data_IF_709996284793
#
_entry.id   IF_709996284793
#
_cell.length_a   1.000
_cell.length_b   1.000
_cell.length_c   1.000
_cell.angle_alpha   90.00
_cell.angle_beta   90.00
_cell.angle_gamma   90.00
#
_symmetry.space_group_name_H-M   'P 1'
#
loop_
_entity.id
_entity.type
_entity.pdbx_description
1 polymer ?
#
# COMPACT_ATOMS: atom_id res chain seq x y z
N UNK A 1 20.97 2.77 17.06
CA UNK A 1 19.80 4.13 17.14
C UNK A 1 19.01 4.42 16.04
N UNK A 2 17.96 4.14 15.62
CA UNK A 2 17.79 4.53 14.08
C UNK A 2 18.13 6.18 13.96
N UNK A 3 18.23 6.53 12.93
CA UNK A 3 18.59 7.76 12.69
C UNK A 3 17.25 8.78 12.64
N UNK A 4 17.79 10.30 12.85
CA UNK A 4 16.40 11.08 12.74
C UNK A 4 15.28 10.53 11.70
N UNK A 5 15.87 10.35 10.50
CA UNK A 5 15.38 10.04 9.07
C UNK A 5 14.87 8.48 8.69
N UNK A 6 14.69 7.42 10.26
CA UNK A 6 14.70 6.25 9.62
C UNK A 6 13.68 6.14 11.61
N UNK A 7 12.59 5.72 11.11
CA UNK A 7 11.28 4.83 11.77
C UNK A 7 10.69 4.03 11.28
N UNK A 8 10.34 2.96 12.37
CA UNK A 8 9.62 1.64 12.46
C UNK A 8 8.12 1.87 12.89
N UNK A 9 7.34 1.66 12.42
CA UNK A 9 5.71 1.27 12.63
C UNK A 9 5.36 -0.20 12.59
N UNK A 10 4.18 -0.52 13.42
CA UNK A 10 4.19 -1.47 13.59
C UNK A 10 2.66 -1.87 12.69
N UNK A 11 2.12 -2.99 12.27
CA UNK A 11 0.95 -2.93 11.78
C UNK A 11 -0.15 -2.17 12.34
N UNK A 12 -0.34 -2.43 13.45
CA UNK A 12 -1.10 -1.80 14.66
C UNK A 12 -1.43 0.04 14.53
N UNK A 13 -0.33 0.20 14.26
CA UNK A 13 0.04 1.79 13.64
C UNK A 13 -0.33 2.69 12.82
N UNK A 14 -0.18 1.51 11.59
CA UNK A 14 -0.38 1.58 10.20
C UNK A 14 -2.18 1.66 9.85
N UNK A 15 -2.79 0.79 11.02
CA UNK A 15 -4.16 0.58 10.98
C UNK A 15 -5.04 1.68 11.74
N UNK A 16 -4.18 3.09 12.37
CA UNK A 16 -5.06 3.42 13.43
C UNK A 16 -4.91 4.99 12.64
N UNK A 17 -4.10 5.22 11.83
CA UNK A 17 -4.63 6.04 10.56
C UNK A 17 -5.88 6.53 9.64
N UNK A 18 -6.78 7.17 9.31
CA UNK A 18 -7.04 6.96 8.60
C UNK A 18 -6.84 7.61 6.67
N UNK A 19 -7.35 6.59 5.89
CA UNK A 19 -6.94 6.37 4.55
C UNK A 19 -7.79 5.84 4.05
N UNK A 20 -8.37 6.15 2.71
CA UNK A 20 -9.31 5.93 1.83
C UNK A 20 -8.75 5.32 0.91
N UNK A 21 -7.90 4.48 0.58
CA UNK A 21 -7.04 4.19 -0.60
C UNK A 21 -6.06 3.23 -0.01
N UNK A 22 -5.84 1.72 -0.40
CA UNK A 22 -4.37 1.29 0.29
C UNK A 22 -3.16 1.63 0.43
N UNK A 23 -2.60 2.56 -0.42
CA UNK A 23 -1.44 3.28 -0.93
C UNK A 23 -1.15 4.71 0.24
N UNK A 24 -2.40 5.27 0.87
CA UNK A 24 -2.87 6.15 1.79
C UNK A 24 -2.17 5.79 3.19
N UNK A 25 -2.00 4.50 3.22
CA UNK A 25 -1.93 3.97 4.51
C UNK A 25 -0.09 4.29 4.51
N UNK A 26 0.56 4.19 3.75
CA UNK A 26 1.70 4.36 3.89
C UNK A 26 2.62 6.11 4.30
N UNK A 27 1.03 7.29 4.33
CA UNK A 27 0.92 8.44 4.55
C UNK A 27 1.49 8.23 6.19
N UNK A 28 1.60 7.09 6.77
CA UNK A 28 1.75 7.31 8.42
C UNK A 28 3.43 7.24 8.85
N UNK A 29 4.12 7.37 7.42
CA UNK A 29 5.45 8.10 7.08
C UNK A 29 5.46 9.40 7.19
N UNK A 30 5.88 9.97 8.26
CA UNK A 30 6.03 11.61 8.40
C UNK A 30 6.60 12.59 7.18
N UNK A 31 6.12 12.97 6.57
CA UNK A 31 6.62 13.60 5.13
C UNK A 31 6.23 12.99 3.78
N UNK A 32 5.92 11.57 3.99
CA UNK A 32 5.35 10.86 2.52
C UNK A 32 3.89 11.49 2.23
N UNK A 33 3.33 11.26 1.06
CA UNK A 33 2.06 12.11 1.08
C UNK A 33 2.19 10.80 -0.30
N UNK A 34 0.91 9.96 -0.43
CA UNK A 34 0.36 9.27 -1.13
C UNK A 34 -0.26 10.02 -2.22
N UNK A 35 -0.77 10.23 -3.33
CA UNK A 35 -2.14 10.68 -3.83
C UNK A 35 -2.56 9.80 -5.41
N UNK A 36 -3.66 9.94 -5.29
CA UNK A 36 -3.61 9.46 -6.63
C UNK A 36 -4.53 10.56 -7.54
N UNK A 37 -3.26 10.79 -9.12
CA UNK A 37 -4.13 11.39 -10.07
C UNK A 37 -3.91 11.00 -11.05
N UNK A 38 -5.06 11.35 -11.92
CA UNK A 38 -5.30 10.78 -13.05
C UNK A 38 -6.19 9.59 -13.35
N UNK A 39 -6.67 9.33 -12.24
CA UNK A 39 -7.99 7.88 -11.83
C UNK A 39 -7.26 6.96 -11.28
N UNK A 40 -8.14 5.52 -11.02
CA UNK A 40 -7.93 4.54 -10.01
C UNK A 40 -7.15 3.39 -10.55
N UNK A 41 -6.87 3.48 -11.82
CA UNK A 41 -5.76 2.54 -12.37
C UNK A 41 -4.94 2.85 -13.25
N UNK A 42 -4.23 4.24 -12.85
CA UNK A 42 -2.68 4.36 -12.72
C UNK A 42 -2.28 4.12 -11.19
N UNK A 43 -0.94 4.04 -10.78
CA UNK A 43 0.23 3.87 -9.82
C UNK A 43 0.05 5.36 -9.10
N UNK A 44 0.05 5.19 -7.75
CA UNK A 44 0.11 6.18 -6.65
C UNK A 44 1.07 6.99 -7.07
N UNK A 45 0.95 8.52 -6.86
CA UNK A 45 2.00 9.17 -7.05
C UNK A 45 2.89 9.85 -5.44
N UNK A 46 3.85 9.96 -5.43
CA UNK A 46 4.74 9.77 -4.32
C UNK A 46 5.27 11.58 -3.99
N UNK A 47 5.05 11.85 -2.64
CA UNK A 47 5.88 13.56 -2.32
C UNK A 47 6.57 12.69 -1.20
N UNK A 48 8.14 12.81 -1.13
CA UNK A 48 8.97 12.84 0.04
C UNK A 48 9.32 13.86 0.26
N UNK A 49 9.47 14.75 1.31
CA UNK A 49 10.32 15.69 1.42
C UNK A 49 10.21 17.02 0.85
N UNK A 50 8.86 16.87 0.22
CA UNK A 50 8.71 18.04 -0.78
C UNK A 50 8.92 17.94 -2.66
N UNK A 51 9.99 16.80 -2.53
CA UNK A 51 10.38 15.87 -3.75
C UNK A 51 8.89 15.46 -4.25
N UNK A 52 8.52 15.85 -5.88
CA UNK A 52 7.79 15.15 -6.81
C UNK A 52 8.46 13.37 -7.14
N UNK A 53 8.26 12.50 -7.14
CA UNK A 53 8.44 11.39 -6.93
C UNK A 53 8.34 10.45 -8.49
N UNK A 54 7.11 11.02 -9.09
CA UNK A 54 6.43 10.56 -10.34
C UNK A 54 6.15 8.92 -9.91
N UNK A 55 5.45 8.89 -9.87
CA UNK A 55 5.26 7.24 -9.20
C UNK A 55 6.30 6.44 -8.95
N UNK A 56 7.20 6.90 -7.90
CA UNK A 56 8.10 6.03 -6.92
C UNK A 56 9.75 6.02 -7.90
N UNK A 57 10.09 6.80 -8.70
CA UNK A 57 11.17 6.98 -9.42
C UNK A 57 12.72 7.17 -8.59
N UNK A 58 11.92 7.84 -7.70
CA UNK A 58 13.31 8.20 -6.34
C UNK A 58 12.46 7.69 -4.89
N UNK A 59 11.78 6.72 -4.90
CA UNK A 59 11.46 6.41 -3.69
C UNK A 59 11.26 4.78 -3.99
N UNK A 60 11.99 3.92 -3.22
CA UNK A 60 12.39 1.98 -2.80
C UNK A 60 11.15 1.77 -2.12
N UNK A 61 10.16 0.96 -2.44
CA UNK A 61 9.02 0.15 -2.07
C UNK A 61 9.26 -1.07 -1.90
N UNK A 62 9.31 -1.95 -1.23
CA UNK A 62 9.29 -3.22 -1.00
C UNK A 62 8.30 -3.84 0.15
N UNK A 63 8.13 -5.15 -0.52
CA UNK A 63 6.86 -5.88 0.67
C UNK A 63 7.48 -7.51 0.46
N UNK A 64 8.10 -7.53 1.81
CA UNK A 64 8.70 -8.95 2.07
C UNK A 64 10.32 -9.15 1.21
N UNK A 65 10.47 -7.97 1.48
CA UNK A 65 11.94 -8.02 0.69
C UNK A 65 11.53 -7.79 -1.08
N UNK A 66 10.37 -8.53 -1.53
CA UNK A 66 10.27 -8.18 -3.09
C UNK A 66 10.09 -6.51 -3.52
N UNK A 67 11.03 -6.05 -4.45
CA UNK A 67 10.76 -4.66 -4.76
C UNK A 67 9.50 -4.79 -5.79
N UNK A 68 8.25 -3.30 -5.45
CA UNK A 68 7.42 -3.28 -5.89
C UNK A 68 7.83 -2.09 -7.67
N UNK A 69 8.95 -1.96 -7.44
CA UNK A 69 9.21 -0.81 -8.45
C UNK A 69 9.64 -1.60 -9.61
N UNK A 70 9.16 -1.12 -10.54
CA UNK A 70 9.04 -2.24 -12.10
C UNK A 70 10.60 -1.08 -12.06
N UNK A 71 11.69 -1.97 -12.84
CA UNK A 71 12.80 -1.38 -13.34
C UNK A 71 12.87 -0.50 -14.41
N UNK A 72 11.56 -0.78 -15.90
CA UNK A 72 11.53 -0.84 -16.76
C UNK A 72 10.12 -0.64 -16.87
N UNK A 73 9.05 0.71 -17.34
CA UNK A 73 7.69 0.80 -17.38
C UNK A 73 7.53 1.78 -18.49
N UNK A 74 6.32 1.44 -19.08
CA UNK A 74 5.84 2.66 -20.00
C UNK A 74 5.83 3.98 -19.70
N UNK A 75 5.57 4.00 -18.47
CA UNK A 75 5.10 5.42 -17.87
C UNK A 75 6.63 6.14 -17.69
N UNK A 76 7.66 5.30 -17.00
CA UNK A 76 8.86 6.04 -16.40
C UNK A 76 9.92 4.38 -15.44
N UNK A 77 10.76 4.95 -15.36
CA UNK A 77 11.23 3.76 -14.78
C UNK A 77 11.17 4.52 -13.31
N UNK A 78 11.21 2.92 -12.57
CA UNK A 78 10.66 2.98 -11.14
C UNK A 78 9.62 3.41 -10.84
N UNK A 79 8.46 3.20 -11.50
CA UNK A 79 7.31 2.56 -11.47
C UNK A 79 6.85 1.88 -10.45
N UNK A 80 5.81 2.33 -8.93
CA UNK A 80 5.15 1.41 -8.17
C UNK A 80 3.74 1.49 -7.78
N UNK A 81 2.94 1.07 -7.83
CA UNK A 81 1.45 0.39 -7.12
C UNK A 81 1.52 0.14 -6.14
N UNK A 82 1.22 0.79 -4.94
CA UNK A 82 0.90 0.57 -3.62
C UNK A 82 -0.87 -0.34 -3.53
N UNK A 83 -1.31 0.16 -4.36
CA UNK A 83 -2.72 -0.06 -4.40
C UNK A 83 -3.07 -1.84 -4.05
N UNK A 84 -1.85 -3.03 -4.34
CA UNK A 84 -2.18 -3.78 -4.21
C UNK A 84 -2.62 -4.37 -2.90
N UNK A 85 -1.30 -3.66 -2.06
CA UNK A 85 -1.29 -3.68 -0.34
C UNK A 85 -2.83 -3.54 -0.06
N UNK A 86 -2.61 -4.88 1.07
CA UNK A 86 -3.73 -4.72 2.04
C UNK A 86 -3.22 -4.15 3.54
N UNK A 87 -3.51 -2.96 3.77
CA UNK A 87 -2.64 -2.51 5.05
C UNK A 87 -3.04 -3.32 6.38
N UNK A 88 -4.05 -4.35 6.38
CA UNK A 88 -4.29 -4.93 7.88
C UNK A 88 -3.76 -6.62 8.16
N UNK A 89 -2.49 -6.73 6.91
CA UNK A 89 -1.80 -7.73 6.55
C UNK A 89 -0.58 -7.01 7.00
N UNK A 90 0.18 -5.97 7.23
CA UNK A 90 0.53 -5.37 7.45
C UNK A 90 1.16 -5.47 8.61
N UNK A 91 2.66 -6.37 9.13
CA UNK A 91 3.45 -5.81 10.66
C UNK A 91 4.08 -5.26 10.92
N UNK A 92 4.65 -4.58 10.04
CA UNK A 92 5.27 -3.59 9.87
C UNK A 92 6.36 -2.79 8.94
N UNK A 93 6.23 -1.54 8.64
CA UNK A 93 6.89 -0.88 8.03
C UNK A 93 8.04 0.18 8.50
N UNK A 94 9.47 -0.44 8.07
CA UNK A 94 10.58 0.25 7.85
C UNK A 94 10.56 1.20 7.35
N UNK A 95 10.71 2.71 7.32
CA UNK A 95 10.68 3.82 6.35
C UNK A 95 12.32 4.57 7.03
N UNK A 96 12.81 4.74 5.86
CA UNK A 96 14.38 5.46 5.74
C UNK A 96 13.81 6.63 4.83
N UNK A 97 14.24 7.68 4.91
CA UNK A 97 14.13 8.99 4.26
C UNK A 97 15.71 9.48 3.90
N UNK A 98 16.17 9.53 2.76
CA UNK A 98 17.18 10.28 2.14
C UNK A 98 18.01 8.96 1.91
N UNK A 99 18.90 9.73 1.11
CA UNK A 99 19.95 8.72 0.35
C UNK A 99 21.33 8.32 1.33
N UNK A 100 20.79 7.80 2.34
CA UNK A 100 21.95 7.32 3.34
C UNK A 100 22.15 5.86 3.53
N UNK A 101 21.54 4.72 3.03
CA UNK A 101 21.83 3.85 3.00
C UNK A 101 22.02 2.90 1.89
N UNK A 102 22.98 2.29 1.84
CA UNK A 102 23.50 1.82 0.91
C UNK A 102 23.17 0.40 0.76
N UNK A 103 22.05 -0.48 1.17
CA UNK A 103 21.89 -1.24 1.22
C UNK A 103 20.44 -1.51 0.64
N UNK A 104 19.82 -0.21 -0.01
CA UNK A 104 18.79 -0.04 -0.50
C UNK A 104 19.24 0.89 -1.93
N UNK A 105 18.88 -0.56 -2.47
CA UNK A 105 19.16 -0.62 -4.11
C UNK A 105 18.37 0.83 -5.22
N UNK A 106 18.44 0.38 -6.03
CA UNK A 106 17.53 1.57 -7.42
C UNK A 106 16.43 2.06 -6.78
N UNK A 107 16.33 3.19 -6.82
CA UNK A 107 15.55 4.44 -6.72
C UNK A 107 14.98 4.52 -5.31
N UNK A 108 16.20 4.73 -4.36
CA UNK A 108 16.17 4.84 -3.04
C UNK A 108 16.87 6.33 -2.82
N UNK A 109 16.79 6.97 -3.94
CA UNK A 109 17.10 8.61 -3.57
C UNK A 109 16.68 9.40 -2.70
N UNK A 110 15.34 9.30 -2.48
CA UNK A 110 14.60 10.10 -1.44
C UNK A 110 14.04 9.34 -0.37
N UNK A 111 14.07 8.14 -0.36
CA UNK A 111 14.12 7.28 0.39
C UNK A 111 13.43 5.73 0.05
N UNK A 112 13.82 4.79 1.24
CA UNK A 112 12.80 3.22 1.08
C UNK A 112 12.00 3.40 2.02
N UNK A 113 10.56 2.50 1.75
CA UNK A 113 9.96 1.63 2.60
C UNK A 113 9.89 0.34 2.27
N UNK A 114 10.41 -0.12 3.20
CA UNK A 114 10.27 -1.93 3.64
C UNK A 114 8.97 -2.28 4.13
N UNK A 115 8.32 -2.95 3.92
CA UNK A 115 7.24 -3.58 4.18
C UNK A 115 6.86 -5.00 4.72
N UNK A 116 6.48 -5.43 5.76
CA UNK A 116 6.62 -6.86 6.24
C UNK A 116 5.13 -7.36 6.04
N UNK A 117 4.37 -8.48 5.80
CA UNK A 117 3.37 -9.01 6.16
C UNK A 117 3.72 -9.70 7.37
N UNK A 118 2.37 -10.32 7.93
CA UNK A 118 1.87 -11.01 9.33
C UNK A 118 2.52 -12.42 8.32
N UNK A 119 2.95 -13.28 9.21
CA UNK A 119 3.32 -14.79 9.39
C UNK A 119 2.08 -15.89 9.49
N UNK A 120 1.07 -15.55 10.36
CA UNK A 120 -0.07 -16.31 11.12
C UNK A 120 -0.57 -14.89 11.67
N UNK A 121 -2.31 -15.06 12.19
CA UNK A 121 -2.77 -14.42 12.82
C UNK A 121 -3.30 -15.43 13.91
N UNK A 122 -3.61 -15.27 15.15
CA UNK A 122 -3.83 -16.30 16.57
C UNK A 122 -5.41 -16.16 16.03
N UNK A 123 -6.42 -15.33 15.45
CA UNK A 123 -7.75 -15.32 15.22
C UNK A 123 -7.62 -15.09 13.36
N UNK A 124 -9.00 -15.67 13.09
CA UNK A 124 -9.60 -14.89 11.50
C UNK A 124 -10.41 -13.57 11.64
N UNK A 125 -9.92 -12.58 11.14
CA UNK A 125 -10.24 -11.52 10.91
C UNK A 125 -11.48 -11.22 9.49
N UNK A 126 -12.42 -10.61 10.03
CA UNK A 126 -13.68 -10.51 9.12
C UNK A 126 -14.08 -8.65 9.29
N UNK A 127 -14.07 -8.08 8.39
CA UNK A 127 -14.65 -6.91 9.01
C UNK A 127 -14.98 -6.76 7.46
N UNK A 128 -16.58 -5.37 7.86
CA UNK A 128 -17.32 -4.64 6.55
C UNK A 128 -17.03 -3.11 7.11
N UNK A 129 -16.89 -2.89 6.30
CA UNK A 129 -17.03 -1.02 6.04
C UNK A 129 -18.24 -0.50 5.22
N UNK A 130 -19.08 0.43 5.47
CA UNK A 130 -19.61 0.98 4.43
C UNK A 130 -19.50 2.59 4.82
N UNK A 131 -19.90 3.67 3.71
CA UNK A 131 -20.07 4.98 3.32
C UNK A 131 -20.63 5.36 2.04
N UNK A 132 -20.19 7.16 2.17
CA UNK A 132 -21.05 7.81 1.08
C UNK A 132 -20.70 6.65 -0.31
N UNK A 133 -21.62 7.64 -1.51
CA UNK A 133 -21.53 7.27 -2.33
C UNK A 133 -21.46 5.51 -2.52
N UNK A 134 -22.57 4.92 -2.28
CA UNK A 134 -22.77 3.17 -1.84
C UNK A 134 -21.25 2.55 -1.64
N UNK A 135 -20.27 3.30 -0.89
CA UNK A 135 -18.90 2.71 -0.37
C UNK A 135 -19.42 1.93 -0.24
N UNK A 136 -18.35 0.16 0.39
CA UNK A 136 -18.59 -0.94 0.25
C UNK A 136 -17.19 -1.48 0.47
N UNK A 137 -16.73 -1.90 1.12
CA UNK A 137 -15.38 -2.60 1.51
C UNK A 137 -15.91 -4.24 2.33
N UNK A 138 -15.29 -4.90 1.95
CA UNK A 138 -15.16 -6.75 3.09
C UNK A 138 -13.66 -6.95 2.83
N UNK A 139 -12.95 -7.07 4.24
CA UNK A 139 -11.77 -7.88 4.27
C UNK A 139 -12.13 -8.82 5.65
N UNK A 140 -11.17 -9.79 4.81
CA UNK A 140 -11.41 -11.04 5.39
C UNK A 140 -9.45 -11.76 5.41
N UNK A 141 -9.00 -12.13 6.65
CA UNK A 141 -7.87 -13.00 6.69
C UNK A 141 -8.06 -14.38 8.31
N UNK A 142 -7.32 -15.37 7.31
CA UNK A 142 -7.46 -16.20 8.76
C UNK A 142 -5.99 -16.99 8.33
N UNK A 143 -5.26 -17.47 9.60
CA UNK A 143 -4.83 -18.93 9.80
C UNK A 143 -4.88 -19.81 9.96
N UNK A 144 -4.08 -21.10 9.18
CA UNK A 144 -4.36 -22.43 9.12
C UNK A 144 -3.19 -22.74 9.52
N UNK A 145 -2.83 -24.50 9.91
CA UNK A 145 -1.84 -25.32 10.25
C UNK A 145 -1.69 -26.08 9.25
N UNK A 146 -0.50 -26.34 8.38
CA UNK A 146 -0.39 -27.17 8.02
C UNK A 146 0.96 -27.64 7.52
N UNK A 147 1.02 -29.07 7.43
CA UNK A 147 1.93 -29.57 7.69
C UNK A 147 3.49 -28.94 8.72
N UNK A 148 3.29 -28.46 9.55
CA UNK A 148 4.03 -28.47 10.35
C UNK A 148 4.41 -26.42 10.38
N UNK A 149 3.68 -25.82 9.19
CA UNK A 149 3.61 -24.77 9.36
C UNK A 149 2.69 -24.04 9.30
N UNK A 150 2.68 -22.61 8.94
CA UNK A 150 1.35 -21.99 8.94
C UNK A 150 1.15 -21.33 7.68
N UNK A 151 0.07 -21.45 6.90
CA UNK A 151 -0.74 -20.59 5.84
C UNK A 151 -1.04 -19.60 6.04
N UNK A 152 -1.31 -18.58 5.72
CA UNK A 152 -1.72 -17.56 5.82
C UNK A 152 -2.70 -17.31 4.41
N UNK A 153 -4.04 -16.30 4.90
CA UNK A 153 -4.88 -16.47 3.65
C UNK A 153 -5.29 -15.03 4.13
N UNK A 154 -5.63 -14.66 2.74
CA UNK A 154 -6.82 -13.21 2.98
C UNK A 154 -7.03 -12.78 1.84
N UNK A 155 -8.48 -11.99 1.56
CA UNK A 155 -9.58 -11.43 0.48
C UNK A 155 -9.72 -10.32 0.72
N UNK A 156 -9.85 -9.16 -0.27
CA UNK A 156 -10.60 -8.17 -0.04
C UNK A 156 -11.32 -7.86 -1.26
N UNK A 157 -12.89 -7.65 -1.10
CA UNK A 157 -13.11 -6.63 -1.95
C UNK A 157 -13.73 -5.43 -1.97
N UNK A 158 -13.72 -4.79 -2.40
CA UNK A 158 -14.39 -3.00 -2.65
C UNK A 158 -15.53 -3.02 -3.39
N UNK A 159 -16.44 -1.84 -3.46
CA UNK A 159 -17.25 -1.22 -4.16
C UNK A 159 -17.48 0.05 -3.84
N UNK A 160 -17.40 1.18 -4.80
CA UNK A 160 -17.83 2.25 -4.77
C UNK A 160 -18.46 3.14 -5.67
N UNK A 161 -19.20 3.75 -5.95
CA UNK A 161 -19.85 4.29 -7.10
C UNK A 161 -19.31 5.61 -7.21
N UNK A 162 -18.68 6.72 -6.31
CA UNK A 162 -18.30 7.87 -5.95
C UNK A 162 -19.14 9.33 -6.96
N UNK A 163 -18.76 10.50 -6.18
CA UNK A 163 -19.97 11.75 -6.12
C UNK A 163 -20.39 12.02 -7.65
N UNK A 164 -19.78 10.99 -8.86
CA UNK A 164 -20.42 11.59 -10.32
C UNK A 164 -21.32 11.71 -10.88
N UNK A 165 -21.71 12.91 -11.21
CA UNK A 165 -23.21 12.98 -11.80
C UNK A 165 -23.61 12.27 -13.11
N UNK A 166 -22.45 12.26 -14.08
CA UNK A 166 -22.46 11.74 -15.36
C UNK A 166 -21.67 9.93 -15.20
N UNK A 167 -22.93 9.14 -15.49
CA UNK A 167 -22.00 7.83 -15.49
C UNK A 167 -20.84 7.61 -15.87
N UNK A 168 -19.99 7.13 -15.81
CA UNK A 168 -18.37 6.43 -16.43
C UNK A 168 -19.26 5.39 -17.22
N UNK A 169 -18.71 5.28 -19.08
CA UNK A 169 -20.04 4.21 -19.63
C UNK A 169 -19.58 2.61 -19.27
N UNK A 170 -20.39 2.21 -18.61
CA UNK A 170 -20.63 0.73 -19.03
C UNK A 170 -19.68 -0.28 -19.29
N UNK A 171 -18.53 0.25 -18.59
CA UNK A 171 -17.06 -0.95 -18.38
C UNK A 171 -16.41 -0.45 -16.57
N UNK A 172 -17.67 0.60 -16.21
CA UNK A 172 -16.36 1.32 -15.46
C UNK A 172 -17.72 1.79 -14.34
N UNK A 173 -19.05 1.20 -14.77
CA UNK A 173 -19.81 1.37 -13.48
C UNK A 173 -19.83 0.99 -11.89
N UNK A 174 -18.73 -0.02 -11.83
CA UNK A 174 -18.45 -0.17 -10.24
C UNK A 174 -17.05 -0.19 -10.43
N UNK A 175 -16.64 1.01 -9.26
CA UNK A 175 -15.00 0.17 -8.84
C UNK A 175 -15.36 -1.46 -8.21
N UNK A 176 -15.02 -2.14 -8.43
CA UNK A 176 -15.12 -3.83 -7.69
C UNK A 176 -13.79 -4.14 -8.27
N UNK A 177 -13.01 -3.88 -6.70
CA UNK A 177 -11.67 -4.21 -6.82
C UNK A 177 -11.46 -5.39 -5.99
N UNK A 178 -10.90 -6.40 -6.53
CA UNK A 178 -10.76 -7.91 -5.58
C UNK A 178 -9.25 -8.32 -5.43
N UNK A 179 -8.63 -8.47 -4.34
CA UNK A 179 -7.73 -8.80 -3.78
C UNK A 179 -7.22 -9.88 -3.30
N UNK A 180 -6.37 -10.93 -3.69
CA UNK A 180 -5.95 -12.49 -2.68
C UNK A 180 -4.73 -12.52 -2.90
N UNK A 181 -4.05 -12.80 -1.51
CA UNK A 181 -3.02 -13.17 -0.48
C UNK A 181 -3.30 -14.64 -0.14
#
# INVERSE_FOLDING_TARGET
MPSSSERFFTGGQVNTIPFYRPGEALEIVPGLAVTQHSGEGKANQYYLRGFDLDHGTDLALYIDGMPINARTHGHGQGWADANFIMPELLASIDARKGPYNVEDGDFSNAGTLRMQYLTRVPQGVFTTTAGEFGFARQFGMKSWEFMGGNILGAAEGQFYNGPWVVPKSLSEDFMTDYRAF
#
